data_IF_711404176869
#
_entry.id   IF_711404176869
#
_cell.length_a   1.000
_cell.length_b   1.000
_cell.length_c   1.000
_cell.angle_alpha   90.00
_cell.angle_beta   90.00
_cell.angle_gamma   90.00
#
_symmetry.space_group_name_H-M   'P 1'
#
loop_
_entity.id
_entity.type
_entity.pdbx_description
1 polymer ?
#
# COMPACT_ATOMS: atom_id res chain seq x y z
N UNK A 1 -32.09 -0.53 -11.34
CA UNK A 1 -31.16 -1.43 -11.11
C UNK A 1 -30.24 -1.39 -9.86
N UNK A 2 -29.80 -2.48 -9.03
CA UNK A 2 -28.58 -2.18 -8.17
C UNK A 2 -27.65 -1.82 -9.00
N UNK A 3 -26.53 -0.98 -8.11
CA UNK A 3 -25.39 -0.38 -8.69
C UNK A 3 -24.04 -1.09 -7.74
N UNK A 4 -23.28 -2.45 -7.96
CA UNK A 4 -22.45 -2.83 -7.34
C UNK A 4 -21.92 -3.58 -8.28
N UNK A 5 -20.58 -4.28 -7.68
CA UNK A 5 -19.37 -4.78 -8.40
C UNK A 5 -19.03 -5.84 -7.56
N UNK A 6 -18.39 -7.21 -8.38
CA UNK A 6 -17.86 -8.25 -7.71
C UNK A 6 -16.53 -8.44 -8.57
N UNK A 7 -15.15 -8.90 -8.30
CA UNK A 7 -14.03 -9.21 -8.83
C UNK A 7 -13.37 -10.28 -7.62
N UNK A 8 -12.77 -11.11 -8.13
CA UNK A 8 -11.84 -11.83 -6.93
C UNK A 8 -10.28 -11.31 -7.54
N UNK A 9 -9.44 -11.35 -6.84
CA UNK A 9 -8.31 -11.04 -6.77
C UNK A 9 -7.33 -11.35 -8.54
N UNK A 10 -7.58 -12.33 -8.99
CA UNK A 10 -7.44 -12.70 -10.01
C UNK A 10 -7.73 -11.72 -11.52
N UNK A 11 -8.85 -11.47 -11.38
CA UNK A 11 -9.47 -10.73 -11.86
C UNK A 11 -9.27 -9.14 -12.06
N UNK A 12 -8.42 -8.93 -11.41
CA UNK A 12 -8.14 -7.64 -10.95
C UNK A 12 -6.17 -7.26 -11.51
N UNK A 13 -5.79 -6.73 -12.56
CA UNK A 13 -4.37 -6.52 -12.54
C UNK A 13 -3.48 -6.53 -11.66
N UNK A 14 -2.53 -7.13 -11.96
CA UNK A 14 -1.32 -7.49 -11.11
C UNK A 14 -0.66 -5.55 -11.95
N UNK A 15 -0.44 -4.77 -11.02
CA UNK A 15 0.63 -4.00 -11.71
C UNK A 15 2.06 -3.64 -11.35
N UNK A 16 2.82 -4.23 -10.84
CA UNK A 16 4.15 -4.71 -10.29
C UNK A 16 4.90 -4.41 -11.23
N UNK A 17 4.93 -5.62 -12.41
CA UNK A 17 5.29 -5.54 -13.31
C UNK A 17 6.70 -7.00 -13.05
N UNK A 18 7.61 -6.11 -13.27
CA UNK A 18 8.65 -7.51 -12.86
C UNK A 18 9.40 -7.26 -11.37
N UNK A 19 8.64 -5.94 -10.46
CA UNK A 19 8.99 -6.19 -9.26
C UNK A 19 8.71 -7.53 -8.36
N UNK A 20 9.38 -8.22 -7.66
CA UNK A 20 8.74 -9.56 -6.95
C UNK A 20 7.18 -9.15 -5.65
N UNK A 21 6.63 -9.77 -6.15
CA UNK A 21 5.18 -10.12 -5.55
C UNK A 21 4.43 -9.59 -6.25
N UNK A 22 3.37 -9.01 -5.59
CA UNK A 22 1.58 -8.54 -6.58
C UNK A 22 1.47 -7.58 -5.92
N UNK A 23 0.48 -6.98 -7.30
CA UNK A 23 -0.04 -5.54 -6.54
C UNK A 23 -1.60 -5.03 -7.33
N UNK A 24 -2.30 -5.29 -6.31
CA UNK A 24 -4.15 -5.46 -6.97
C UNK A 24 -4.44 -4.33 -6.30
N UNK A 25 -4.97 -3.53 -7.89
CA UNK A 25 -5.48 -1.66 -7.09
C UNK A 25 -7.00 -1.43 -7.78
N UNK A 26 -7.81 -1.29 -7.42
CA UNK A 26 -8.96 -1.05 -8.15
C UNK A 26 -8.84 -0.06 -9.11
N UNK A 27 -8.21 1.44 -8.82
CA UNK A 27 -7.66 1.72 -9.77
C UNK A 27 -6.91 1.21 -10.69
N UNK A 28 -6.97 0.19 -11.30
CA UNK A 28 -6.31 -0.58 -12.47
C UNK A 28 -7.68 -1.67 -12.45
N UNK A 29 -8.42 -1.91 -11.91
CA UNK A 29 -9.67 -2.45 -12.23
C UNK A 29 -11.03 -1.82 -12.86
N UNK A 30 -11.71 -2.47 -13.53
CA UNK A 30 -12.96 -1.60 -13.82
C UNK A 30 -14.09 -1.82 -12.91
N UNK A 31 -14.05 -1.84 -11.53
CA UNK A 31 -14.64 -1.86 -10.70
C UNK A 31 -16.32 -0.48 -10.44
N UNK A 32 -16.10 0.61 -11.22
CA UNK A 32 -16.87 1.29 -10.74
C UNK A 32 -16.74 1.99 -9.06
N UNK A 33 -15.59 1.97 -8.29
CA UNK A 33 -15.28 2.72 -7.59
C UNK A 33 -15.34 4.14 -7.51
N UNK A 34 -16.09 5.28 -7.05
CA UNK A 34 -15.93 6.22 -6.34
C UNK A 34 -15.18 7.07 -5.84
N UNK A 35 -15.33 6.20 -4.67
CA UNK A 35 -14.93 7.28 -3.44
C UNK A 35 -13.69 6.59 -2.45
N UNK A 36 -13.75 5.41 -3.00
CA UNK A 36 -12.47 4.59 -1.42
C UNK A 36 -11.51 3.85 -2.79
N UNK A 37 -10.70 4.09 -2.23
CA UNK A 37 -9.91 2.84 -2.99
C UNK A 37 -8.96 1.85 -2.47
N UNK A 38 -8.73 0.90 -2.93
CA UNK A 38 -8.82 -0.16 -2.43
C UNK A 38 -7.31 -0.96 -3.10
N UNK A 39 -5.93 -1.44 -2.38
CA UNK A 39 -4.96 -2.31 -2.70
C UNK A 39 -4.85 -3.38 -2.17
N UNK A 40 -4.67 -4.71 -2.20
CA UNK A 40 -4.10 -5.47 -1.91
C UNK A 40 -2.71 -5.71 -3.03
N UNK A 41 -1.63 -6.51 -1.39
CA UNK A 41 -0.15 -6.51 -1.86
C UNK A 41 0.10 -7.62 -1.29
N UNK A 42 0.85 -8.58 -2.28
CA UNK A 42 1.22 -9.92 -1.32
C UNK A 42 3.06 -9.20 -1.71
N UNK A 43 3.84 -9.45 -0.52
CA UNK A 43 4.87 -8.54 -0.23
C UNK A 43 6.13 -10.05 -0.20
N UNK A 44 6.87 -10.70 -0.86
CA UNK A 44 7.71 -11.48 -0.64
C UNK A 44 8.85 -11.23 -0.02
N UNK A 45 9.63 -11.82 0.74
CA UNK A 45 10.60 -11.27 1.60
C UNK A 45 11.86 -10.52 1.11
N UNK A 46 12.01 -9.36 1.44
CA UNK A 46 13.04 -8.52 1.08
C UNK A 46 13.03 -7.53 0.24
N UNK A 47 11.57 -7.53 0.04
CA UNK A 47 10.27 -6.29 -0.74
C UNK A 47 10.05 -5.12 0.24
N UNK A 48 10.09 -4.30 -0.27
CA UNK A 48 9.52 -2.58 -0.07
C UNK A 48 10.48 -1.61 -0.42
N UNK A 49 9.82 -0.36 0.29
CA UNK A 49 11.08 0.49 0.33
C UNK A 49 11.75 0.71 0.95
N UNK A 50 12.64 -0.12 1.62
CA UNK A 50 14.06 0.08 2.26
C UNK A 50 14.91 -0.28 1.50
N UNK A 51 16.14 1.09 1.50
CA UNK A 51 17.00 1.13 0.09
C UNK A 51 16.59 1.94 -0.32
N UNK A 52 15.22 2.70 -0.37
CA UNK A 52 14.86 3.26 -1.22
C UNK A 52 13.82 4.66 -1.05
N UNK A 53 13.21 4.58 -1.48
CA UNK A 53 12.56 5.92 -1.05
C UNK A 53 10.81 5.41 -0.44
N UNK A 54 10.40 6.88 0.72
CA UNK A 54 8.93 6.91 0.61
C UNK A 54 8.29 7.82 0.30
N UNK A 55 6.95 8.33 0.31
CA UNK A 55 6.01 9.02 0.30
C UNK A 55 5.02 9.21 1.04
N UNK A 56 4.51 10.68 0.69
CA UNK A 56 3.13 11.33 1.70
C UNK A 56 2.62 11.96 0.57
N UNK A 57 1.02 11.98 1.18
CA UNK A 57 -0.17 12.48 0.38
C UNK A 57 -0.22 13.89 0.95
N UNK A 58 -1.12 14.96 0.10
CA UNK A 58 -1.26 16.00 0.56
C UNK A 58 -2.84 15.76 1.17
N UNK A 59 -3.69 14.98 0.82
CA UNK A 59 -4.92 15.00 1.08
C UNK A 59 -5.27 13.75 1.14
N UNK A 60 -5.01 12.57 0.97
CA UNK A 60 -5.36 11.29 1.61
C UNK A 60 -4.89 10.86 2.55
N UNK A 61 -5.82 10.73 3.39
CA UNK A 61 -5.68 9.53 4.66
C UNK A 61 -5.82 8.49 4.01
N UNK A 62 -4.75 7.20 4.70
CA UNK A 62 -4.67 6.01 4.24
C UNK A 62 -5.27 5.05 5.91
N UNK A 63 -5.19 4.14 5.20
CA UNK A 63 -5.41 2.92 6.56
C UNK A 63 -4.57 1.82 5.70
N UNK A 64 -3.86 1.40 6.82
CA UNK A 64 -3.13 0.14 6.24
C UNK A 64 -3.54 -0.78 7.21
N UNK A 65 -3.53 -2.28 6.62
CA UNK A 65 -4.11 -3.65 7.13
C UNK A 65 -2.92 -4.66 7.17
N UNK A 66 -2.39 -5.20 7.83
CA UNK A 66 -1.61 -6.43 7.93
C UNK A 66 -1.97 -7.66 8.17
N UNK A 67 -2.59 -8.23 6.66
CA UNK A 67 -3.98 -9.41 6.70
C UNK A 67 -2.83 -10.61 6.94
N UNK A 68 -1.29 -11.08 6.36
CA UNK A 68 -0.39 -11.69 6.80
C UNK A 68 1.34 -11.83 7.06
N UNK A 69 1.62 -12.12 8.01
CA UNK A 69 3.11 -11.91 7.79
C UNK A 69 3.37 -10.95 8.78
N UNK A 70 4.27 -10.40 8.85
CA UNK A 70 5.16 -9.35 9.57
C UNK A 70 5.79 -8.15 8.50
N UNK A 71 5.43 -7.03 8.95
CA UNK A 71 5.74 -6.26 8.18
C UNK A 71 6.61 -4.91 8.78
N UNK A 72 7.81 -4.43 8.09
CA UNK A 72 8.54 -3.18 8.92
C UNK A 72 7.77 -1.71 8.36
N UNK A 73 7.31 -1.15 8.62
CA UNK A 73 6.59 -0.20 8.77
C UNK A 73 7.70 1.57 9.01
N UNK A 74 8.17 2.08 8.44
CA UNK A 74 8.84 3.09 8.99
C UNK A 74 7.76 4.77 8.27
N UNK A 75 7.23 5.09 9.65
CA UNK A 75 6.67 6.06 9.40
C UNK A 75 7.22 7.81 9.92
N UNK A 76 7.60 8.52 9.73
CA UNK A 76 8.60 9.32 9.73
C UNK A 76 9.83 8.97 10.45
N UNK A 77 10.34 9.01 11.41
CA UNK A 77 11.72 8.40 11.67
C UNK A 77 11.60 6.88 12.89
N UNK A 78 10.58 6.57 12.89
CA UNK A 78 10.04 5.75 13.53
C UNK A 78 9.86 4.20 12.56
N UNK A 79 10.77 3.61 13.38
CA UNK A 79 10.44 1.92 12.19
C UNK A 79 10.38 1.03 13.16
N UNK A 80 8.95 0.65 12.55
CA UNK A 80 7.87 0.00 13.31
C UNK A 80 7.09 -2.12 12.98
N UNK A 81 7.95 -2.86 13.89
CA UNK A 81 6.97 -3.91 13.55
C UNK A 81 5.52 -4.51 13.62
N UNK A 82 4.92 -4.57 12.83
CA UNK A 82 3.68 -4.73 12.73
C UNK A 82 3.28 -6.01 12.20
N UNK A 83 2.66 -6.83 13.25
CA UNK A 83 2.47 -7.84 12.57
C UNK A 83 0.65 -8.22 11.97
N UNK A 84 0.31 -9.29 11.52
CA UNK A 84 -1.04 -9.87 10.91
C UNK A 84 -1.79 -9.19 12.31
N UNK A 85 -3.20 -8.81 11.53
CA UNK A 85 -4.12 -8.28 12.46
C UNK A 85 -4.12 -6.71 12.99
N UNK A 86 -2.97 -6.20 12.58
CA UNK A 86 -3.07 -4.60 12.62
C UNK A 86 -3.17 -3.79 11.57
N UNK A 87 -4.07 -2.64 12.26
CA UNK A 87 -4.33 -1.40 11.11
C UNK A 87 -3.57 -0.18 11.99
N UNK A 88 -3.21 0.26 10.56
CA UNK A 88 -2.26 1.46 11.15
C UNK A 88 -3.11 2.89 9.94
N UNK A 89 -3.26 3.51 10.92
CA UNK A 89 -4.41 4.60 10.32
C UNK A 89 -2.99 5.86 10.07
N UNK A 90 -2.79 6.39 8.75
CA UNK A 90 -1.66 7.05 8.36
C UNK A 90 -2.02 8.38 8.11
N UNK A 91 -2.31 9.64 8.39
CA UNK A 91 -2.25 11.01 7.82
C UNK A 91 -1.91 11.22 7.21
N UNK A 92 -2.25 12.00 5.96
CA UNK A 92 -1.88 12.31 4.55
C UNK A 92 -0.23 12.62 4.86
N UNK A 93 -0.01 13.96 5.04
CA UNK A 93 1.23 14.32 5.55
C UNK A 93 2.49 13.60 6.33
N UNK A 94 2.48 12.61 6.80
CA UNK A 94 3.45 11.46 7.11
C UNK A 94 4.14 10.95 6.49
N UNK A 95 5.40 11.00 6.57
CA UNK A 95 6.17 10.25 5.63
C UNK A 95 6.15 8.50 5.79
N UNK A 96 5.82 7.59 4.70
CA UNK A 96 5.35 6.33 5.23
C UNK A 96 6.79 5.64 4.06
N UNK A 97 6.99 4.49 4.59
CA UNK A 97 7.62 3.37 3.49
C UNK A 97 7.28 1.82 4.10
N UNK A 98 6.99 0.97 3.73
CA UNK A 98 6.95 -0.24 4.44
C UNK A 98 7.75 -1.44 3.47
N UNK A 99 8.26 -2.56 4.84
CA UNK A 99 9.13 -3.24 4.34
C UNK A 99 8.95 -4.63 4.86
N UNK A 100 8.75 -5.78 3.73
CA UNK A 100 8.97 -7.20 4.13
C UNK A 100 10.59 -7.75 4.89
N UNK A 101 11.01 -7.59 6.01
CA UNK A 101 12.39 -8.27 6.31
C UNK A 101 12.01 -10.02 5.99
N UNK A 102 10.77 -10.38 6.40
CA UNK A 102 11.25 -12.14 5.95
C UNK A 102 10.82 -12.44 6.94
N UNK A 103 11.44 -13.94 7.12
CA UNK A 103 11.74 -14.80 6.38
C UNK A 103 10.59 -15.40 4.93
N UNK A 104 8.85 -15.07 5.66
CA UNK A 104 7.91 -15.56 5.09
C UNK A 104 7.37 -14.38 4.08
N UNK A 105 6.64 -14.41 3.17
CA UNK A 105 5.43 -13.34 2.88
C UNK A 105 4.87 -13.00 3.12
N UNK A 106 4.55 -11.61 3.29
CA UNK A 106 4.03 -11.08 3.52
C UNK A 106 2.23 -10.35 3.40
N UNK A 107 1.48 -10.08 3.53
CA UNK A 107 0.15 -9.31 2.99
C UNK A 107 -0.66 -8.22 3.64
N UNK A 108 -0.10 -6.87 2.66
CA UNK A 108 -0.73 -5.76 3.31
C UNK A 108 -1.90 -5.60 2.21
N UNK A 109 -3.28 -4.74 3.15
CA UNK A 109 -4.28 -4.13 2.68
C UNK A 109 -4.43 -2.66 2.64
N UNK A 110 -4.57 -2.19 1.71
CA UNK A 110 -4.46 -0.64 1.85
C UNK A 110 -5.99 0.85 1.81
N UNK A 111 -6.60 0.75 2.38
CA UNK A 111 -7.58 1.78 1.83
C UNK A 111 -7.00 2.95 1.81
N UNK A 112 -7.98 4.03 1.20
CA UNK A 112 -7.91 5.64 0.84
C UNK A 112 -8.92 6.16 0.55
N UNK A 113 -9.26 7.22 0.60
CA UNK A 113 -9.94 8.37 -0.18
C UNK A 113 -9.26 8.14 -0.87
N UNK A 114 -10.22 8.40 -2.56
CA UNK A 114 -9.73 8.30 -4.17
C UNK A 114 -9.82 9.93 -4.25
N UNK A 115 -8.06 10.44 -4.72
CA UNK A 115 -8.19 11.76 -5.05
C UNK A 115 -8.70 11.91 -6.52
N UNK A 116 -9.07 12.98 -6.85
CA UNK A 116 -9.36 13.56 -7.94
C UNK A 116 -7.96 13.56 -9.08
N UNK A 117 -6.98 13.76 -8.68
CA UNK A 117 -5.64 13.30 -9.80
C UNK A 117 -4.04 12.50 -8.74
N UNK A 118 -4.44 11.24 -8.46
CA UNK A 118 -3.27 10.47 -7.70
C UNK A 118 -1.42 11.14 -8.00
N UNK A 119 -1.54 11.33 -9.08
CA UNK A 119 -0.26 11.41 -9.07
C UNK A 119 -0.04 13.25 -8.71
N UNK A 120 -0.70 13.87 -8.80
CA UNK A 120 -0.71 15.66 -7.92
C UNK A 120 -0.68 15.02 -6.22
N UNK A 121 -1.09 14.83 -6.14
CA UNK A 121 -1.38 14.55 -4.53
C UNK A 121 -0.32 13.88 -3.62
N UNK A 122 0.85 13.04 -4.52
CA UNK A 122 1.55 12.12 -3.86
C UNK A 122 2.54 12.68 -3.98
N UNK A 123 3.58 12.98 -2.83
CA UNK A 123 5.21 13.10 -2.82
C UNK A 123 6.01 12.18 -2.55
N UNK A 124 7.06 12.31 -3.34
CA UNK A 124 8.29 11.54 -3.16
C UNK A 124 9.33 11.99 -2.25
N UNK A 125 10.07 10.91 -1.45
CA UNK A 125 11.19 11.50 -1.00
C UNK A 125 12.26 10.23 -1.62
N UNK A 126 13.13 10.58 -2.25
CA UNK A 126 14.29 9.70 -2.11
C UNK A 126 14.91 9.33 -1.08
N UNK A 127 15.41 8.37 -0.54
CA UNK A 127 16.42 8.38 0.25
C UNK A 127 15.72 8.24 1.99
N UNK A 128 14.62 8.28 1.83
CA UNK A 128 13.53 8.45 2.95
C UNK A 128 14.19 6.99 4.11
N UNK A 129 14.11 5.68 3.38
CA UNK A 129 14.15 4.80 4.30
C UNK A 129 16.23 3.73 3.79
N UNK A 130 17.36 4.60 4.02
CA UNK A 130 18.48 3.72 3.89
C UNK A 130 18.52 2.28 4.32
N UNK A 131 19.22 2.01 3.75
CA UNK A 131 19.52 0.51 3.81
C UNK A 131 20.57 0.25 5.48
#
# INVERSE_FOLDING_TARGET
MADYSIKTLEDIPDVLGDYPGEMRMTAAADLGNEQVAFTWRRMPAQTGGKGSYGHRHKTQEEIYFVADGVLQFKLEDDVIDVPAGTVVRIAPQVWRSVWNEGPDDAVLIMCSVKSGDPTSDVEHLPDFWPE
#
